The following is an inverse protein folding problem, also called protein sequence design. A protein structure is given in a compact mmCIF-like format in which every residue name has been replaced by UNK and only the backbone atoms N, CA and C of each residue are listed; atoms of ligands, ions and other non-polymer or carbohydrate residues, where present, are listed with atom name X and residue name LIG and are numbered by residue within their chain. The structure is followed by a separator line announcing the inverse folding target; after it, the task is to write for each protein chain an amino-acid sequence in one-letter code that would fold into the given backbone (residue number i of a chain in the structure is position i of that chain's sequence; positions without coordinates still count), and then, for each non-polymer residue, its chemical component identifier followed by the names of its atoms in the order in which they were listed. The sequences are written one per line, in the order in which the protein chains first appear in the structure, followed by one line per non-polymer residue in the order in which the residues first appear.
data_IF_151461593871
#
_entry.id   IF_151461593871
#
_cell.length_a   1.000
_cell.length_b   1.000
_cell.length_c   1.000
_cell.angle_alpha   90.00
_cell.angle_beta   90.00
_cell.angle_gamma   90.00
#
_symmetry.space_group_name_H-M   'P 1'
#
loop_
_entity.id
_entity.type
_entity.pdbx_description
1 polymer ?
#
# COMPACT_ATOMS: atom_id res chain seq x y z
N UNK A 1 -1.38 -7.79 -28.45
CA UNK A 1 -1.50 -7.67 -27.62
C UNK A 1 -1.83 -6.27 -27.34
N UNK A 2 -3.02 -5.79 -27.04
CA UNK A 2 -3.38 -3.98 -26.43
C UNK A 2 -2.56 -3.59 -26.11
N UNK A 3 -1.70 -2.47 -26.36
CA UNK A 3 -1.20 -1.91 -25.36
C UNK A 3 -1.34 -1.78 -23.75
N UNK A 4 -2.67 -1.50 -24.06
CA UNK A 4 -3.19 -1.07 -22.88
C UNK A 4 -3.28 -2.46 -21.46
N UNK A 5 -2.97 -3.70 -22.04
CA UNK A 5 -2.46 -5.08 -20.96
C UNK A 5 -1.16 -4.62 -20.22
N UNK A 6 -0.27 -4.19 -20.77
CA UNK A 6 1.10 -4.09 -20.04
C UNK A 6 1.27 -3.02 -18.91
N UNK A 7 1.21 -3.76 -18.00
CA UNK A 7 1.55 -3.01 -16.77
C UNK A 7 2.74 -1.73 -16.88
N UNK A 8 2.79 -0.30 -16.52
CA UNK A 8 3.68 0.75 -16.98
C UNK A 8 4.93 -0.05 -15.64
N UNK A 9 5.85 0.66 -15.99
CA UNK A 9 7.07 0.26 -15.30
C UNK A 9 6.74 1.52 -13.83
N UNK A 10 7.10 1.23 -12.26
CA UNK A 10 6.58 2.09 -11.35
C UNK A 10 7.40 3.26 -11.61
N UNK A 11 6.51 4.45 -10.70
CA UNK A 11 7.33 5.41 -10.38
C UNK A 11 8.25 5.50 -9.03
N UNK A 12 9.35 4.91 -9.24
CA UNK A 12 10.13 4.39 -7.97
C UNK A 12 11.41 5.99 -7.26
N UNK A 13 10.71 7.14 -7.99
CA UNK A 13 11.67 8.24 -7.62
C UNK A 13 10.20 9.43 -7.31
N UNK A 14 8.72 8.96 -7.83
CA UNK A 14 8.17 9.59 -7.24
C UNK A 14 7.36 9.59 -5.74
N UNK A 15 7.53 10.07 -4.37
CA UNK A 15 6.87 10.26 -3.12
C UNK A 15 6.21 11.04 -2.95
N UNK A 16 5.05 10.19 -2.58
CA UNK A 16 4.03 11.40 -2.14
C UNK A 16 4.81 12.76 -0.81
N UNK A 17 4.68 13.48 -1.06
CA UNK A 17 5.42 14.72 -0.09
C UNK A 17 4.19 15.03 1.08
N UNK A 18 4.14 14.69 2.50
CA UNK A 18 2.90 15.11 3.31
C UNK A 18 2.97 16.69 2.96
N UNK A 19 1.59 16.92 3.07
CA UNK A 19 1.54 18.65 2.31
C UNK A 19 1.57 19.56 3.59
N UNK A 20 1.30 18.85 5.23
CA UNK A 20 1.30 19.70 6.38
C UNK A 20 2.93 20.05 7.13
N UNK A 21 3.56 19.52 6.55
CA UNK A 21 5.30 19.62 7.10
C UNK A 21 5.91 21.01 7.25
N UNK A 22 6.54 21.00 8.17
CA UNK A 22 7.63 22.67 8.50
C UNK A 22 8.59 21.85 7.43
N UNK A 23 8.81 23.13 7.00
CA UNK A 23 10.41 23.04 6.15
C UNK A 23 11.54 22.27 6.62
N UNK A 24 11.39 22.76 8.23
CA UNK A 24 12.82 22.62 8.65
C UNK A 24 12.59 20.66 9.17
N UNK A 25 11.44 20.47 9.23
CA UNK A 25 11.09 18.49 9.87
C UNK A 25 11.46 18.10 8.29
N UNK A 26 10.98 18.49 7.25
CA UNK A 26 11.10 18.37 6.13
C UNK A 26 12.63 17.74 5.81
N UNK A 27 13.34 18.81 6.07
CA UNK A 27 14.92 18.66 5.65
C UNK A 27 15.63 17.83 6.94
N UNK A 28 15.13 18.09 8.21
CA UNK A 28 15.45 16.69 8.96
C UNK A 28 15.46 15.41 8.55
N UNK A 29 14.32 15.00 8.13
CA UNK A 29 13.61 13.99 7.63
C UNK A 29 14.54 13.43 6.03
N UNK A 30 14.51 14.11 5.51
CA UNK A 30 15.25 14.09 3.80
C UNK A 30 17.14 13.25 4.29
N UNK A 31 17.73 14.55 5.46
CA UNK A 31 19.28 14.05 5.63
C UNK A 31 19.24 13.17 6.38
N UNK A 32 18.39 12.49 7.59
CA UNK A 32 18.67 11.46 8.37
C UNK A 32 18.10 10.26 7.45
N UNK A 33 17.70 10.26 6.26
CA UNK A 33 17.15 9.35 5.09
C UNK A 33 18.25 9.26 4.30
N UNK A 34 19.32 10.15 4.09
CA UNK A 34 20.66 10.27 3.20
C UNK A 34 21.60 8.93 3.99
N UNK A 35 21.88 9.71 5.49
CA UNK A 35 22.77 8.76 6.24
C UNK A 35 22.14 7.87 6.34
N UNK A 36 20.67 7.26 6.62
CA UNK A 36 20.52 6.29 6.90
C UNK A 36 20.71 4.95 5.21
N UNK A 37 20.46 5.91 4.48
CA UNK A 37 20.99 4.98 3.08
C UNK A 37 22.07 4.67 2.63
N UNK A 38 23.22 5.74 3.03
CA UNK A 38 24.40 5.71 2.44
C UNK A 38 25.11 4.76 3.82
N UNK A 39 24.85 4.52 4.91
CA UNK A 39 25.40 3.76 6.34
C UNK A 39 24.82 2.40 6.32
N UNK A 40 23.62 2.55 6.52
CA UNK A 40 22.88 1.65 6.57
C UNK A 40 21.86 1.33 8.06
N UNK A 41 21.49 0.50 8.39
CA UNK A 41 20.83 -0.21 9.44
C UNK A 41 21.57 0.00 10.87
N UNK A 42 22.92 0.17 10.98
CA UNK A 42 23.35 0.46 12.38
C UNK A 42 23.21 1.70 12.73
N UNK A 43 23.09 2.82 11.65
CA UNK A 43 22.98 4.24 11.49
C UNK A 43 22.25 4.69 12.55
N UNK A 44 21.02 4.25 11.74
CA UNK A 44 19.65 3.97 12.63
C UNK A 44 19.16 3.58 14.00
N UNK A 45 19.88 2.76 14.36
CA UNK A 45 19.68 2.03 15.50
C UNK A 45 20.97 2.97 16.18
N UNK A 46 21.33 3.08 16.10
CA UNK A 46 22.44 4.31 17.18
C UNK A 46 21.90 5.65 17.62
N UNK A 47 21.12 6.44 16.21
CA UNK A 47 20.25 7.81 16.38
C UNK A 47 18.91 7.19 17.35
N UNK A 48 18.28 6.14 16.47
CA UNK A 48 17.56 5.75 17.42
C UNK A 48 17.50 5.71 19.12
N UNK A 49 18.34 5.01 19.29
CA UNK A 49 18.53 4.73 20.51
C UNK A 49 18.97 6.22 21.08
N UNK A 50 19.89 7.13 20.58
CA UNK A 50 19.95 8.52 21.37
C UNK A 50 18.84 9.49 21.28
N UNK A 51 18.53 9.30 20.16
CA UNK A 51 16.99 10.37 20.10
C UNK A 51 16.09 9.87 20.89
N UNK A 52 15.68 8.72 21.38
CA UNK A 52 14.42 8.35 21.81
C UNK A 52 13.81 9.04 22.52
N UNK A 53 14.40 10.05 23.33
CA UNK A 53 13.07 11.02 23.97
C UNK A 53 12.99 12.57 23.26
N UNK A 54 13.43 12.46 22.31
CA UNK A 54 13.51 13.28 21.06
C UNK A 54 12.41 13.48 20.40
N UNK A 55 10.97 14.15 20.46
CA UNK A 55 9.79 13.77 19.58
C UNK A 55 9.94 14.21 17.92
N UNK A 56 11.27 15.17 17.69
CA UNK A 56 11.79 15.69 16.18
C UNK A 56 12.05 14.26 15.08
N UNK A 57 12.62 13.05 16.36
CA UNK A 57 13.17 12.00 15.75
C UNK A 57 11.65 10.64 15.87
N UNK A 58 10.80 11.32 16.63
CA UNK A 58 9.66 10.16 16.65
C UNK A 58 9.07 9.41 14.67
N UNK A 59 9.42 9.99 14.22
CA UNK A 59 9.30 9.63 12.40
C UNK A 59 10.20 8.57 12.44
N UNK A 60 11.09 7.83 13.19
CA UNK A 60 11.80 6.56 13.09
C UNK A 60 11.03 5.63 13.68
N UNK A 61 9.82 6.00 14.31
CA UNK A 61 8.45 4.76 14.87
C UNK A 61 8.29 4.38 14.21
N UNK A 62 7.94 3.10 13.46
CA UNK A 62 6.78 2.59 12.69
C UNK A 62 4.93 3.12 12.64
N UNK A 63 5.06 3.88 14.44
CA UNK A 63 3.84 3.75 14.37
C UNK A 63 3.47 5.32 14.06
N UNK A 64 4.43 6.23 13.98
CA UNK A 64 4.56 7.52 13.08
C UNK A 64 3.77 7.67 11.54
N UNK A 65 2.87 8.38 11.34
CA UNK A 65 2.77 8.70 10.28
C UNK A 65 3.83 9.16 8.86
N UNK A 66 4.82 9.82 9.77
CA UNK A 66 6.06 10.11 8.69
C UNK A 66 7.17 9.00 8.08
N UNK A 67 6.85 7.63 9.14
CA UNK A 67 7.81 7.00 8.99
C UNK A 67 7.67 6.00 7.31
N UNK A 68 6.39 5.87 7.18
CA UNK A 68 6.54 5.28 5.66
C UNK A 68 6.58 6.52 4.72
N UNK A 69 7.31 8.00 4.82
CA UNK A 69 7.64 8.52 3.88
C UNK A 69 9.03 9.01 4.38
N UNK A 70 9.64 8.53 5.58
CA UNK A 70 10.87 8.70 5.57
C UNK A 70 11.69 7.07 5.00
N UNK A 71 10.89 6.04 4.81
CA UNK A 71 11.53 4.78 4.34
C UNK A 71 11.54 4.90 3.01
N UNK A 72 10.10 5.46 2.21
CA UNK A 72 10.08 5.12 1.36
C UNK A 72 11.46 6.51 0.45
N UNK A 73 11.78 7.25 1.31
CA UNK A 73 12.87 8.20 0.80
C UNK A 73 14.72 7.73 1.13
N UNK A 74 14.38 6.66 1.97
CA UNK A 74 15.86 6.08 2.64
C UNK A 74 15.56 4.72 1.25
N UNK A 75 14.31 3.91 0.56
CA UNK A 75 14.93 3.47 -0.33
C UNK A 75 15.62 4.09 -1.60
N UNK A 76 14.65 5.52 -2.17
CA UNK A 76 15.16 6.13 -3.12
C UNK A 76 16.38 6.54 -3.15
N UNK A 77 17.00 6.97 -2.30
CA UNK A 77 18.36 7.34 -1.66
C UNK A 77 19.28 6.59 -2.25
N UNK A 78 19.10 4.92 -1.58
CA UNK A 78 19.71 4.08 -1.53
C UNK A 78 20.53 3.52 -3.39
N UNK A 79 18.77 3.60 -4.23
CA UNK A 79 18.72 3.10 -5.54
C UNK A 79 19.61 4.64 -6.31
N UNK A 80 19.29 6.23 -6.03
CA UNK A 80 20.49 7.00 -6.43
C UNK A 80 21.75 6.49 -5.87
N UNK A 81 22.25 6.59 -4.94
CA UNK A 81 23.68 6.06 -4.41
C UNK A 81 24.28 4.60 -5.41
N UNK A 82 23.20 3.20 -5.07
CA UNK A 82 23.93 2.17 -6.13
C UNK A 82 22.92 2.20 -6.81
N UNK A 83 23.08 2.79 -7.98
CA UNK A 83 22.35 2.80 -8.79
C UNK A 83 22.30 1.29 -10.10
N UNK A 84 21.46 0.73 -10.57
CA UNK A 84 21.45 -0.40 -11.32
C UNK A 84 21.83 -0.36 -12.90
N UNK A 85 22.33 -1.31 -13.79
CA UNK A 85 22.79 -0.46 -15.03
C UNK A 85 21.58 -0.52 -15.89
N UNK A 86 20.51 -1.25 -15.26
CA UNK A 86 18.57 -0.70 -15.95
C UNK A 86 18.60 0.43 -15.85
N UNK A 87 18.68 1.14 -14.37
CA UNK A 87 18.57 2.50 -13.50
C UNK A 87 18.91 3.45 -14.75
N UNK A 88 20.28 3.60 -15.07
CA UNK A 88 21.47 3.97 -15.90
C UNK A 88 20.79 4.16 -17.33
N UNK A 89 20.07 2.88 -17.95
CA UNK A 89 19.31 2.91 -19.38
C UNK A 89 18.17 3.67 -19.36
N UNK A 90 17.42 3.63 -18.65
CA UNK A 90 16.14 4.17 -18.36
C UNK A 90 16.54 6.14 -18.50
N UNK A 91 17.75 6.03 -17.96
CA UNK A 91 18.17 7.56 -17.91
C UNK A 91 17.91 8.32 -19.26
N UNK A 92 19.09 7.05 -19.58
CA UNK A 92 19.44 7.53 -20.80
C UNK A 92 18.70 7.85 -22.09
N UNK A 93 17.75 6.97 -22.01
CA UNK A 93 16.43 6.50 -22.80
C UNK A 93 15.53 7.76 -22.57
N UNK A 94 15.78 8.69 -21.11
CA UNK A 94 14.66 9.67 -21.21
C UNK A 94 15.07 10.83 -21.64
N UNK A 95 15.99 10.69 -21.96
CA UNK A 95 16.99 12.10 -23.31
C UNK A 95 16.34 12.30 -24.13
N UNK A 96 15.61 11.19 -24.61
CA UNK A 96 14.69 11.14 -26.08
C UNK A 96 13.26 11.67 -25.65
N UNK A 97 12.71 12.95 -26.57
CA UNK A 97 11.50 13.09 -26.10
C UNK A 97 10.53 12.52 -26.52
N UNK A 98 10.47 11.29 -27.37
CA UNK A 98 9.36 10.63 -28.59
C UNK A 98 9.79 9.55 -27.77
N UNK A 99 10.38 9.24 -27.34
CA UNK A 99 10.10 7.87 -26.08
C UNK A 99 9.61 8.09 -24.69
N UNK A 100 10.34 9.37 -23.88
CA UNK A 100 9.16 9.67 -23.35
C UNK A 100 7.71 10.03 -23.27
N UNK A 101 7.47 10.37 -24.62
CA UNK A 101 5.74 11.07 -24.51
C UNK A 101 5.34 9.41 -24.86
N UNK A 102 6.00 8.18 -25.55
CA UNK A 102 5.49 7.00 -25.40
C UNK A 102 5.43 6.03 -23.84
N UNK A 103 6.38 6.34 -23.29
CA UNK A 103 5.93 5.79 -21.89
C UNK A 103 4.88 6.51 -21.15
N UNK A 104 4.52 8.11 -21.23
CA UNK A 104 3.61 8.96 -20.82
C UNK A 104 2.40 8.62 -21.05
N UNK A 105 1.71 8.01 -22.32
CA UNK A 105 0.57 7.97 -23.34
C UNK A 105 0.68 6.76 -23.05
N UNK A 106 1.42 5.42 -23.04
CA UNK A 106 0.96 3.83 -22.68
C UNK A 106 0.35 3.94 -21.54
N UNK A 107 1.13 4.50 -20.45
CA UNK A 107 1.16 4.74 -19.08
C UNK A 107 -0.42 5.31 -18.72
N UNK A 108 -0.92 6.25 -19.32
CA UNK A 108 -2.36 7.22 -19.24
C UNK A 108 -2.98 5.89 -20.08
N UNK A 109 -3.11 5.14 -20.90
CA UNK A 109 -3.65 4.47 -21.58
C UNK A 109 -4.20 3.14 -20.80
N UNK A 110 -3.19 2.94 -19.77
CA UNK A 110 -3.13 1.64 -18.99
C UNK A 110 -3.99 2.31 -17.73
N UNK A 111 -3.55 3.54 -17.50
CA UNK A 111 -4.43 4.00 -16.31
C UNK A 111 -6.26 3.81 -16.52
N UNK A 112 -6.71 4.19 -17.38
CA UNK A 112 -7.97 4.76 -18.07
C UNK A 112 -8.20 3.29 -18.04
N UNK A 113 -7.86 2.37 -18.39
CA UNK A 113 -8.15 0.87 -18.84
C UNK A 113 -8.61 0.17 -17.48
N UNK A 114 -7.41 0.94 -16.64
CA UNK A 114 -7.82 0.34 -14.93
C UNK A 114 -8.96 0.77 -14.87
N UNK A 115 -9.39 2.01 -14.99
CA UNK A 115 -10.41 2.96 -14.00
C UNK A 115 -11.34 2.20 -14.49
N UNK A 116 -11.82 2.03 -15.52
CA UNK A 116 -12.96 1.09 -16.22
C UNK A 116 -13.35 0.25 -15.80
N UNK A 117 -12.41 -0.94 -16.09
CA UNK A 117 -12.00 -2.29 -14.76
C UNK A 117 -12.67 -2.15 -13.70
N UNK A 118 -11.97 -1.13 -12.75
CA UNK A 118 -12.56 -0.79 -11.54
C UNK A 118 -13.93 -0.34 -11.14
N UNK A 119 -14.24 0.60 -11.94
CA UNK A 119 -15.94 0.75 -12.16
C UNK A 119 -16.76 -0.60 -12.84
N UNK A 120 -16.35 -1.11 -13.78
CA UNK A 120 -16.95 -2.43 -14.11
C UNK A 120 -17.36 -3.40 -13.36
N UNK A 121 -16.11 -4.07 -12.41
CA UNK A 121 -16.24 -4.74 -11.12
C UNK A 121 -17.00 -4.20 -9.87
N UNK A 122 -16.82 -2.57 -9.63
CA UNK A 122 -17.81 -1.87 -8.98
C UNK A 122 -19.64 -2.37 -9.03
N UNK A 123 -19.52 -1.81 -10.52
CA UNK A 123 -20.89 -2.01 -10.92
C UNK A 123 -22.00 -3.50 -10.94
N UNK A 124 -20.41 -4.31 -10.96
CA UNK A 124 -20.88 -5.87 -10.88
C UNK A 124 -21.14 -6.67 -9.78
N UNK A 125 -20.40 -5.84 -8.68
CA UNK A 125 -20.44 -5.87 -7.32
C UNK A 125 -21.70 -5.32 -6.76
N UNK A 126 -21.88 -3.96 -7.29
CA UNK A 126 -23.51 -3.11 -6.34
C UNK A 126 -24.72 -4.07 -7.42
N UNK A 127 -24.50 -4.53 -8.44
CA UNK A 127 -25.69 -5.07 -9.32
C UNK A 127 -25.65 -6.50 -8.55
N UNK A 128 -25.36 -7.29 -7.61
CA UNK A 128 -24.90 -8.77 -7.08
C UNK A 128 -25.69 -8.08 -5.76
N UNK A 129 -24.82 -6.62 -4.95
CA UNK A 129 -25.64 -6.25 -3.94
C UNK A 129 -27.16 -5.85 -3.83
N UNK A 130 -27.61 -5.50 -4.94
CA UNK A 130 -28.98 -5.35 -5.12
C UNK A 130 -29.83 -7.05 -5.48
N UNK A 131 -29.11 -7.56 -6.10
CA UNK A 131 -30.23 -8.56 -6.28
C UNK A 131 -30.01 -9.40 -5.23
N UNK A 132 -28.84 -9.47 -4.67
CA UNK A 132 -29.19 -10.21 -3.02
C UNK A 132 -30.20 -9.61 -2.03
N UNK A 133 -30.40 -8.03 -2.27
CA UNK A 133 -31.16 -7.49 -1.29
C UNK A 133 -32.24 -7.47 -1.84
N UNK A 134 -32.66 -8.39 -3.01
CA UNK A 134 -34.12 -8.29 -3.75
C UNK A 134 -34.74 -9.99 -3.75
N UNK A 135 -33.37 -10.84 -2.73
CA UNK A 135 -34.30 -12.27 -2.63
C UNK A 135 -35.35 -12.44 -1.85
N UNK A 136 -36.28 -12.44 -1.61
CA UNK A 136 -37.37 -13.15 -0.43
C UNK A 136 -36.69 -14.08 0.42
N UNK A 137 -35.75 -14.14 1.34
CA UNK A 137 -35.59 -15.04 2.28
C UNK A 137 -36.98 -15.63 3.32
N UNK A 138 -37.98 -15.08 3.14
CA UNK A 138 -39.37 -15.73 3.36
C UNK A 138 -39.57 -16.50 3.33
N UNK A 139 -39.62 -16.45 1.93
CA UNK A 139 -40.42 -17.96 0.51
C UNK A 139 -39.42 -18.89 0.76
N UNK A 140 -39.21 -19.46 1.75
CA UNK A 140 -38.57 -20.45 1.95
C UNK A 140 -39.52 -22.14 1.65
N UNK A 141 -39.21 -23.31 1.12
CA UNK A 141 -39.88 -24.80 1.33
C UNK A 141 -38.96 -25.00 2.04
N UNK A 142 -39.63 -25.89 3.17
CA UNK A 142 -38.54 -26.80 4.21
C UNK A 142 -38.85 -27.92 3.32
N UNK A 143 -37.74 -28.78 2.95
CA UNK A 143 -37.90 -30.02 2.12
C UNK A 143 -37.59 -31.13 3.71
N UNK A 144 -36.81 -30.68 4.41
CA UNK A 144 -36.26 -31.87 5.33
C UNK A 144 -35.56 -31.19 6.57
N UNK A 145 -35.89 -31.52 7.72
CA UNK A 145 -35.57 -31.00 9.21
C UNK A 145 -34.43 -31.96 9.53
N UNK A 146 -33.08 -31.48 9.36
CA UNK A 146 -31.76 -32.44 9.94
C UNK A 146 -32.09 -32.52 11.47
N UNK A 147 -32.44 -33.67 12.22
CA UNK A 147 -32.79 -33.59 13.47
C UNK A 147 -31.45 -34.18 14.15
N UNK A 148 -30.60 -33.12 15.00
CA UNK A 148 -28.91 -33.65 15.57
C UNK A 148 -29.31 -34.56 16.65
N UNK A 149 -28.98 -35.92 16.75
CA UNK A 149 -28.96 -36.44 18.07
C UNK A 149 -28.70 -35.49 18.94
N UNK A 150 -28.42 -35.82 20.40
CA UNK A 150 -27.84 -34.78 21.59
C UNK A 150 -26.69 -34.93 21.48
N UNK A 151 -25.81 -36.45 21.20
CA UNK A 151 -24.48 -36.34 21.40
C UNK A 151 -23.80 -35.95 20.36
N UNK A 152 -24.32 -35.19 18.87
CA UNK A 152 -23.29 -34.73 18.13
C UNK A 152 -23.50 -33.42 18.20
N UNK A 153 -24.21 -32.49 19.05
CA UNK A 153 -24.32 -31.01 19.12
C UNK A 153 -23.22 -30.83 19.72
N UNK A 154 -21.65 -30.25 18.87
CA UNK A 154 -20.60 -29.70 19.53
C UNK A 154 -20.70 -28.55 20.29
N UNK A 155 -20.21 -28.88 21.44
CA UNK A 155 -20.24 -27.13 22.56
C UNK A 155 -19.32 -26.21 21.61
N UNK A 156 -19.81 -25.54 20.93
CA UNK A 156 -19.08 -24.94 20.65
C UNK A 156 -18.88 -23.73 22.05
N UNK A 157 -17.85 -23.79 22.32
CA UNK A 157 -17.59 -22.92 23.71
C UNK A 157 -17.27 -21.36 23.39
N UNK A 158 -17.99 -21.03 23.53
CA UNK A 158 -18.39 -19.38 23.10
C UNK A 158 -17.34 -18.94 24.86
N UNK A 159 -16.35 -18.23 24.57
CA UNK A 159 -15.42 -17.91 25.51
C UNK A 159 -15.60 -17.45 26.81
N UNK A 160 -14.65 -17.08 27.25
CA UNK A 160 -15.12 -17.41 29.27
C UNK A 160 -15.61 -16.04 29.98
N UNK A 161 -16.97 -16.72 30.66
CA UNK A 161 -18.06 -16.13 30.87
C UNK A 161 -17.04 -15.06 32.23
N UNK A 162 -17.55 -13.97 31.61
CA UNK A 162 -16.85 -12.86 32.74
C UNK A 162 -17.76 -12.87 33.88
N UNK A 163 -17.29 -12.55 34.79
CA UNK A 163 -17.97 -12.40 36.27
C UNK A 163 -19.78 -13.25 36.79
N UNK A 164 -19.43 -13.89 37.83
CA UNK A 164 -19.89 -13.90 39.07
C UNK A 164 -19.56 -14.39 40.16
N UNK A 165 -18.97 -13.30 41.60
CA UNK A 165 -19.02 -13.40 42.76
C UNK A 165 -17.47 -13.94 42.98
#
# INVERSE_FOLDING_TARGET
GDPADRKPPPREFTLPHPALLVAVDVDIVKLTAQYTAAVGKPFLAGLAQREARNPQFDFLKPSHVLFAYFTALVDAYARCLAPSSAAREAVDSGIDKQKVLERVVHRWQYDKAQEERRKAQQAEMDAERVAYQSVDWHDFVVVETIEFPVDEMLDLALGPKAGEE
#
